data_IF_267579526576
#
_entry.id   IF_267579526576
#
_cell.length_a   1.000
_cell.length_b   1.000
_cell.length_c   1.000
_cell.angle_alpha   90.00
_cell.angle_beta   90.00
_cell.angle_gamma   90.00
#
_symmetry.space_group_name_H-M   'P 1'
#
loop_
_entity.id
_entity.type
_entity.pdbx_description
1 polymer ?
#
# COMPACT_ATOMS: atom_id res chain seq x y z
N UNK A 1 3.22 24.00 9.81
CA UNK A 1 2.04 22.72 10.12
C UNK A 1 2.69 21.50 9.29
N UNK A 2 2.19 20.26 9.85
CA UNK A 2 2.97 18.86 8.59
C UNK A 2 2.64 19.08 7.53
N UNK A 3 3.42 18.70 6.42
CA UNK A 3 2.53 18.54 5.29
C UNK A 3 1.73 17.19 4.96
N UNK A 4 0.48 17.16 4.44
CA UNK A 4 -0.41 15.94 4.62
C UNK A 4 0.31 15.09 3.48
N UNK A 5 0.28 14.05 3.45
CA UNK A 5 0.62 12.98 2.24
C UNK A 5 -0.36 12.09 2.08
N UNK A 6 -0.80 11.86 0.40
CA UNK A 6 -1.97 11.04 0.16
C UNK A 6 -0.55 9.87 -0.19
N UNK A 7 -1.22 8.76 0.98
CA UNK A 7 -0.65 7.07 -0.06
C UNK A 7 -1.52 6.44 -0.62
N UNK A 8 -1.61 5.88 -2.06
CA UNK A 8 -2.15 5.11 -2.51
C UNK A 8 -1.71 3.75 -2.41
N UNK A 9 -2.61 2.75 -1.91
CA UNK A 9 -2.09 1.36 -1.61
C UNK A 9 -1.33 0.86 -0.75
N UNK A 10 -2.11 0.06 0.30
CA UNK A 10 -1.19 -0.40 1.72
C UNK A 10 -0.77 -1.77 1.18
N UNK A 11 -0.15 -1.94 0.30
CA UNK A 11 1.34 -3.27 0.27
C UNK A 11 2.61 -2.86 0.63
N UNK A 12 3.46 -3.50 0.43
CA UNK A 12 4.52 -3.58 0.46
C UNK A 12 5.26 -1.88 0.77
N UNK A 13 5.07 -1.33 -0.40
CA UNK A 13 5.42 -0.15 -1.00
C UNK A 13 4.53 0.87 -0.31
N UNK A 14 3.30 0.63 0.46
CA UNK A 14 2.15 1.39 0.76
C UNK A 14 3.11 1.84 2.47
N UNK A 15 3.24 0.73 3.03
CA UNK A 15 3.43 0.45 4.74
C UNK A 15 5.03 1.35 4.78
N UNK A 16 5.98 1.49 3.51
CA UNK A 16 7.02 1.89 3.71
C UNK A 16 6.58 3.52 3.40
N UNK A 17 6.37 3.74 2.43
CA UNK A 17 5.84 5.02 2.30
C UNK A 17 5.26 5.55 3.44
N UNK A 18 4.24 5.37 4.22
CA UNK A 18 3.37 5.70 5.73
C UNK A 18 4.40 5.94 6.75
N UNK A 19 5.68 4.62 7.04
CA UNK A 19 6.69 4.55 7.65
C UNK A 19 7.58 6.16 7.53
N UNK A 20 8.24 5.95 6.66
CA UNK A 20 8.76 7.17 5.88
C UNK A 20 8.25 8.33 5.93
N UNK A 21 7.00 8.66 5.78
CA UNK A 21 6.17 9.89 6.11
C UNK A 21 6.19 10.07 7.58
N UNK A 22 6.21 9.30 8.14
CA UNK A 22 6.06 9.51 10.24
C UNK A 22 7.87 9.91 10.37
N UNK A 23 8.46 9.00 10.12
CA UNK A 23 10.18 9.62 10.22
C UNK A 23 10.45 10.83 10.01
N UNK A 24 10.34 11.71 8.84
CA UNK A 24 10.53 12.62 8.30
C UNK A 24 9.21 13.57 8.40
N UNK A 25 8.63 13.58 9.90
CA UNK A 25 7.44 14.48 10.59
C UNK A 25 6.42 14.97 9.46
N UNK A 26 5.97 14.24 8.99
CA UNK A 26 4.82 13.84 7.66
C UNK A 26 3.82 13.72 8.06
N UNK A 27 2.54 13.82 8.17
CA UNK A 27 1.02 13.28 8.32
C UNK A 27 0.38 12.18 7.26
N UNK A 28 0.83 11.47 7.13
CA UNK A 28 0.50 10.24 5.88
C UNK A 28 -1.48 9.74 6.29
N UNK A 29 -1.71 9.79 4.53
CA UNK A 29 -3.34 9.83 4.98
C UNK A 29 -2.71 8.50 3.80
N UNK A 30 -2.94 7.29 4.05
CA UNK A 30 -3.42 5.93 2.68
C UNK A 30 -4.78 5.26 2.96
N UNK A 31 -4.66 5.37 1.60
CA UNK A 31 -6.09 4.89 0.89
C UNK A 31 -5.84 3.88 0.32
N UNK A 32 -6.38 2.03 1.33
CA UNK A 32 -6.54 1.18 0.52
C UNK A 32 -7.74 0.50 -0.20
N UNK A 33 -8.09 0.27 -1.21
CA UNK A 33 -9.08 -0.21 -2.00
C UNK A 33 -9.92 -1.80 -1.26
N UNK A 34 -8.79 -2.77 -0.84
CA UNK A 34 -9.27 -3.97 0.04
C UNK A 34 -9.36 -3.54 1.22
N UNK A 35 -9.80 -4.73 2.24
CA UNK A 35 -10.34 -4.82 3.33
C UNK A 35 -8.94 -5.18 4.40
N UNK A 36 -7.86 -5.07 3.98
CA UNK A 36 -6.44 -5.26 4.58
C UNK A 36 -5.19 -4.62 4.17
N UNK A 37 -4.05 -4.83 4.52
CA UNK A 37 -2.63 -4.34 4.15
C UNK A 37 -2.24 -5.82 3.22
N UNK A 38 -1.00 -5.39 2.77
CA UNK A 38 0.23 -6.60 2.04
C UNK A 38 -0.38 -6.65 0.12
N UNK A 39 -1.59 -6.29 -0.01
CA UNK A 39 -1.46 -6.44 -1.75
C UNK A 39 -1.25 -8.01 -2.23
N UNK A 40 -0.51 -7.98 -3.00
CA UNK A 40 0.15 -8.85 -3.59
C UNK A 40 0.39 -10.58 -2.72
N UNK A 41 0.97 -9.96 -1.39
CA UNK A 41 1.08 -11.27 -0.98
C UNK A 41 -0.06 -11.60 0.51
N UNK A 42 -0.91 -11.07 0.25
CA UNK A 42 -2.76 -11.72 0.45
C UNK A 42 -3.15 -12.27 -0.31
N UNK A 43 -2.83 -13.75 -0.18
CA UNK A 43 -3.28 -14.83 -0.84
C UNK A 43 -4.81 -14.64 -0.80
N UNK A 44 -5.76 -14.27 -1.67
CA UNK A 44 -7.02 -14.95 -1.69
C UNK A 44 -7.42 -16.30 -3.31
N UNK A 45 -8.38 -17.24 -2.39
CA UNK A 45 -9.07 -18.19 -3.40
C UNK A 45 -9.55 -18.19 -4.57
N UNK A 46 -10.42 -16.43 -4.56
CA UNK A 46 -10.94 -15.57 -5.40
C UNK A 46 -10.53 -14.42 -6.06
N UNK A 47 -9.68 -14.75 -7.36
CA UNK A 47 -9.16 -13.10 -7.56
C UNK A 47 -10.17 -12.23 -7.88
N UNK A 48 -9.56 -11.20 -6.79
CA UNK A 48 -10.49 -10.13 -6.75
C UNK A 48 -10.01 -8.91 -8.10
N UNK A 49 -11.30 -8.15 -8.53
CA UNK A 49 -10.58 -7.53 -9.84
C UNK A 49 -10.36 -5.98 -9.36
N UNK A 50 -9.23 -5.75 -10.89
CA UNK A 50 -8.55 -4.93 -10.32
C UNK A 50 -7.72 -4.77 -9.27
N UNK A 51 -6.92 -6.23 -8.83
CA UNK A 51 -6.07 -6.68 -7.66
C UNK A 51 -5.12 -7.46 -8.34
N UNK A 52 -4.02 -7.55 -7.40
CA UNK A 52 -3.07 -8.08 -8.02
C UNK A 52 -3.30 -9.70 -6.97
N UNK A 53 -3.24 -11.05 -7.85
CA UNK A 53 -3.70 -12.15 -7.17
C UNK A 53 -2.57 -12.88 -7.41
N UNK A 54 -2.39 -14.11 -6.65
CA UNK A 54 -1.07 -14.90 -6.37
C UNK A 54 -2.00 -15.94 -6.24
N UNK A 55 -0.67 -17.47 -6.49
CA UNK A 55 -1.05 -18.51 -6.75
C UNK A 55 -1.00 -19.29 -4.66
N UNK A 56 -1.86 -20.38 -4.67
CA UNK A 56 -1.86 -20.74 -2.98
C UNK A 56 0.03 -20.85 -2.76
N UNK A 57 0.35 -21.72 -3.63
CA UNK A 57 1.64 -22.10 -3.35
C UNK A 57 2.94 -21.41 -3.34
N UNK A 58 2.86 -19.76 -3.82
CA UNK A 58 3.77 -18.90 -3.75
C UNK A 58 4.30 -18.74 -2.73
N UNK A 59 5.97 -19.18 -2.97
CA UNK A 59 6.99 -18.88 -2.20
C UNK A 59 8.12 -17.44 -2.94
N UNK A 60 8.73 -16.71 -2.00
CA UNK A 60 9.53 -15.92 -1.98
C UNK A 60 10.76 -16.56 -3.08
N UNK A 61 11.42 -15.64 -3.99
CA UNK A 61 12.42 -15.84 -4.79
C UNK A 61 13.71 -15.23 -4.46
N UNK A 62 13.37 -14.16 -3.37
CA UNK A 62 14.65 -13.55 -2.44
C UNK A 62 14.92 -14.28 -1.37
N UNK A 63 15.86 -13.78 -0.86
CA UNK A 63 16.26 -14.66 0.87
C UNK A 63 15.45 -13.16 1.94
N UNK A 64 15.31 -13.70 3.04
CA UNK A 64 14.54 -12.91 4.04
C UNK A 64 15.62 -12.30 3.78
N UNK A 65 16.83 -12.11 4.92
CA UNK A 65 17.78 -11.26 4.95
C UNK A 65 18.20 -10.14 3.87
N UNK A 66 17.44 -10.67 2.53
CA UNK A 66 18.37 -9.44 1.00
C UNK A 66 16.94 -9.10 0.66
N UNK A 67 15.30 -8.98 1.96
CA UNK A 67 13.99 -9.25 1.50
C UNK A 67 13.52 -7.48 2.55
N UNK A 68 14.17 -8.08 4.03
CA UNK A 68 13.64 -7.45 5.27
C UNK A 68 13.37 -5.96 4.96
N UNK A 69 12.62 -4.89 5.42
CA UNK A 69 13.10 -3.87 5.52
C UNK A 69 14.51 -3.42 5.97
N UNK A 70 14.94 -2.87 6.12
CA UNK A 70 16.78 -2.03 6.60
C UNK A 70 16.74 -1.71 8.03
N UNK A 71 15.84 -1.80 8.90
CA UNK A 71 15.13 -1.34 10.18
C UNK A 71 14.82 -2.18 10.87
N UNK A 72 13.81 -3.50 10.30
CA UNK A 72 13.30 -4.49 10.99
C UNK A 72 13.43 -5.65 10.13
N UNK A 73 14.48 -6.66 11.07
CA UNK A 73 14.86 -7.92 10.45
C UNK A 73 13.87 -8.62 10.35
N UNK A 74 13.54 -9.91 9.81
CA UNK A 74 12.39 -10.67 9.51
C UNK A 74 13.10 -12.09 10.80
N UNK A 75 12.24 -12.71 11.09
CA UNK A 75 12.20 -13.43 12.46
C UNK A 75 12.75 -14.50 12.45
N UNK A 76 13.75 -15.13 13.20
CA UNK A 76 15.04 -15.70 13.46
C UNK A 76 14.27 -17.21 12.75
N UNK A 77 13.29 -17.67 12.92
CA UNK A 77 12.88 -18.55 12.74
C UNK A 77 11.71 -18.96 11.80
N UNK A 78 11.81 -17.71 10.75
CA UNK A 78 11.16 -17.40 8.95
C UNK A 78 12.41 -18.89 8.35
N UNK A 79 11.97 -19.14 7.15
CA UNK A 79 12.75 -19.70 6.63
C UNK A 79 13.60 -18.76 5.55
N UNK A 80 14.50 -18.99 5.16
CA UNK A 80 15.36 -18.47 3.92
C UNK A 80 14.20 -17.62 3.02
N UNK A 81 13.50 -18.60 2.73
CA UNK A 81 12.55 -18.35 1.27
C UNK A 81 11.33 -18.74 1.86
N UNK A 82 10.55 -17.70 1.87
CA UNK A 82 8.72 -18.03 2.69
C UNK A 82 8.19 -17.91 1.85
N UNK A 83 6.97 -18.85 2.34
CA UNK A 83 5.79 -19.02 2.15
C UNK A 83 4.69 -17.48 1.96
N UNK A 84 4.01 -16.77 1.01
CA UNK A 84 3.25 -15.83 0.75
C UNK A 84 2.71 -15.38 2.40
N UNK A 85 2.19 -16.31 3.44
CA UNK A 85 1.48 -16.34 4.39
C UNK A 85 2.54 -15.45 5.41
N UNK A 86 3.54 -16.16 5.22
CA UNK A 86 4.84 -15.63 6.24
C UNK A 86 5.34 -14.28 6.04
N UNK A 87 5.28 -14.13 4.73
CA UNK A 87 5.17 -12.56 3.80
C UNK A 87 4.61 -11.53 4.59
N UNK A 88 3.51 -12.26 4.60
CA UNK A 88 2.49 -11.26 4.96
C UNK A 88 2.28 -10.86 6.40
N UNK A 89 2.38 -12.02 6.95
CA UNK A 89 2.64 -12.20 9.02
C UNK A 89 4.23 -10.94 8.72
N UNK A 90 4.90 -11.14 8.28
CA UNK A 90 6.18 -9.77 8.28
C UNK A 90 5.67 -8.51 8.08
N UNK A 91 5.16 -8.58 7.07
CA UNK A 91 3.94 -7.11 7.19
C UNK A 91 3.10 -6.35 8.16
N UNK A 92 2.53 -7.66 8.51
CA UNK A 92 1.42 -7.14 9.71
C UNK A 92 2.62 -6.97 11.27
N UNK A 93 3.77 -7.75 10.77
CA UNK A 93 4.31 -7.03 12.25
C UNK A 93 5.23 -5.74 12.00
N UNK A 94 5.54 -5.43 10.68
CA UNK A 94 6.00 -4.02 10.43
C UNK A 94 5.14 -2.48 10.30
N UNK A 95 3.66 -3.27 9.95
CA UNK A 95 2.49 -2.64 10.32
C UNK A 95 2.17 -1.92 11.70
N UNK A 96 2.40 -3.56 13.11
CA UNK A 96 2.19 -3.17 13.82
C UNK A 96 3.29 -2.60 15.18
N UNK A 97 4.76 -2.57 14.68
CA UNK A 97 5.82 -1.79 15.29
C UNK A 97 5.91 -0.80 15.11
N UNK A 98 5.67 -0.07 13.43
CA UNK A 98 5.77 1.27 13.50
C UNK A 98 4.59 1.86 13.77
N UNK A 99 3.45 1.24 14.38
CA UNK A 99 1.81 1.79 14.50
C UNK A 99 1.54 2.59 13.17
N UNK A 100 1.35 1.51 12.06
CA UNK A 100 0.89 2.20 10.64
C UNK A 100 -0.55 2.08 10.59
N UNK A 101 -1.11 1.10 10.68
CA UNK A 101 -2.39 0.91 10.75
C UNK A 101 -3.45 2.30 11.07
N UNK A 102 -3.38 3.04 11.73
CA UNK A 102 -4.03 4.14 11.91
C UNK A 102 -3.85 4.86 11.21
N UNK A 103 -3.14 5.16 10.06
CA UNK A 103 -2.96 5.90 8.71
C UNK A 103 -3.51 5.54 7.60
N UNK A 104 -3.98 4.21 7.90
CA UNK A 104 -4.78 3.50 6.60
C UNK A 104 -6.47 3.65 6.63
N UNK A 105 -6.82 3.89 5.40
CA UNK A 105 -8.32 3.70 5.31
C UNK A 105 -8.26 2.43 4.32
N UNK A 106 -8.93 1.70 4.99
CA UNK A 106 -9.32 0.53 3.99
C UNK A 106 -10.70 0.55 3.48
N UNK A 107 -10.90 -0.62 2.37
CA UNK A 107 -12.34 -0.37 1.83
C UNK A 107 -12.21 1.24 1.02
N UNK A 108 -10.96 1.98 0.37
CA UNK A 108 -11.49 2.94 0.36
C UNK A 108 -10.68 3.38 -1.15
N UNK A 109 -10.93 3.29 -2.26
CA UNK A 109 -10.84 3.61 -3.52
C UNK A 109 -10.08 4.94 -3.96
N UNK A 110 -9.14 4.75 -4.54
CA UNK A 110 -8.66 6.53 -5.13
C UNK A 110 -9.01 6.44 -6.63
N UNK A 111 -9.91 7.31 -6.78
CA UNK A 111 -10.52 7.14 -8.17
C UNK A 111 -9.91 8.05 -9.28
N UNK A 112 -9.61 9.47 -8.48
CA UNK A 112 -8.46 10.12 -9.27
C UNK A 112 -7.91 11.39 -8.31
N UNK A 113 -6.53 11.28 -9.22
CA UNK A 113 -5.70 12.50 -8.73
C UNK A 113 -5.61 13.77 -9.82
N UNK A 114 -5.66 14.81 -9.29
CA UNK A 114 -5.45 16.27 -10.06
C UNK A 114 -4.73 17.03 -9.54
N UNK A 115 -3.91 17.52 -10.01
CA UNK A 115 -3.45 18.79 -9.40
C UNK A 115 -4.61 20.04 -9.22
N UNK A 116 -4.15 20.66 -7.87
CA UNK A 116 -5.78 22.20 -7.49
C UNK A 116 -5.26 23.08 -8.48
N UNK A 117 -6.41 23.70 -8.36
CA UNK A 117 -6.55 24.89 -9.14
C UNK A 117 -5.81 25.74 -9.33
N UNK A 118 -4.77 25.78 -8.15
CA UNK A 118 -3.76 26.88 -7.33
C UNK A 118 -2.68 25.87 -7.54
N UNK A 119 -2.17 24.48 -8.44
CA UNK A 119 -1.01 23.97 -7.94
C UNK A 119 0.33 24.75 -8.55
N UNK A 120 0.07 25.53 -9.75
CA UNK A 120 1.30 26.21 -9.82
C UNK A 120 1.93 27.41 -8.41
N UNK A 121 1.17 27.54 -7.79
CA UNK A 121 1.85 27.97 -6.47
C UNK A 121 1.73 27.23 -4.86
N UNK A 122 0.79 26.13 -4.89
CA UNK A 122 0.48 25.34 -3.71
C UNK A 122 1.02 24.30 -3.69
N UNK A 123 1.24 23.85 -5.38
CA UNK A 123 1.77 22.19 -5.57
C UNK A 123 0.59 21.37 -5.33
N UNK A 124 -0.02 21.67 -4.48
CA UNK A 124 -1.80 20.29 -3.50
C UNK A 124 -1.86 19.84 -5.04
N UNK A 125 -2.71 18.67 -4.73
CA UNK A 125 -3.24 17.58 -5.65
C UNK A 125 -4.72 17.34 -4.75
N UNK A 126 -5.63 17.51 -5.42
CA UNK A 126 -7.05 16.92 -5.57
C UNK A 126 -7.14 15.66 -5.44
N UNK A 127 -7.66 14.42 -4.53
CA UNK A 127 -6.88 13.02 -4.40
C UNK A 127 -8.94 12.76 -4.25
N UNK A 128 -9.60 12.45 -5.02
CA UNK A 128 -11.14 12.12 -5.27
C UNK A 128 -10.79 10.23 -4.70
N UNK A 129 -11.22 10.52 -3.41
CA UNK A 129 -11.84 8.95 -2.94
C UNK A 129 -13.13 8.32 -3.34
N UNK A 130 -13.17 7.06 -3.34
CA UNK A 130 -14.81 5.96 -2.87
C UNK A 130 -14.40 5.29 -1.49
N UNK A 131 -15.51 5.16 -0.92
CA UNK A 131 -15.40 4.33 0.35
C UNK A 131 -16.70 2.96 -0.39
N UNK A 132 -16.24 1.91 0.63
CA UNK A 132 -17.56 0.97 0.69
C UNK A 132 -19.02 1.04 0.07
N UNK A 133 -19.18 2.46 0.70
CA UNK A 133 -20.95 2.62 0.71
C UNK A 133 -21.40 3.90 -0.67
N UNK A 134 -20.01 3.59 -1.37
CA UNK A 134 -20.50 4.59 -2.49
C UNK A 134 -20.12 6.14 -2.44
N UNK A 135 -19.65 6.28 -1.17
CA UNK A 135 -19.69 7.84 -1.01
C UNK A 135 -18.58 8.52 -1.07
N UNK A 136 -18.23 9.26 -2.23
CA UNK A 136 -17.22 10.22 -2.71
C UNK A 136 -17.03 11.23 -1.98
N UNK A 137 -15.85 11.46 -2.30
CA UNK A 137 -15.30 12.81 -0.97
C UNK A 137 -13.70 12.93 -1.55
N UNK A 138 -13.60 14.48 -1.93
CA UNK A 138 -12.27 14.97 -2.21
C UNK A 138 -11.45 15.53 -1.13
N UNK A 139 -10.29 15.30 -1.57
CA UNK A 139 -9.42 15.91 -0.43
C UNK A 139 -8.13 16.38 -0.61
N UNK A 140 -7.46 17.03 -0.31
CA UNK A 140 -6.37 18.58 -0.77
C UNK A 140 -5.36 17.52 0.04
N UNK A 141 -4.05 17.43 -0.46
CA UNK A 141 -2.91 16.74 0.29
C UNK A 141 -1.76 17.49 -0.95
N UNK A 142 -0.82 18.04 0.27
CA UNK A 142 0.45 18.69 -0.42
C UNK A 142 1.36 17.97 -0.92
N UNK A 143 1.33 16.38 -1.10
CA UNK A 143 1.93 15.86 -1.95
C UNK A 143 1.58 14.07 -2.22
N UNK A 144 1.49 13.22 -3.29
CA UNK A 144 0.73 11.80 -3.47
C UNK A 144 2.03 11.00 -3.59
N UNK A 145 2.05 9.98 -2.80
CA UNK A 145 2.99 8.58 -3.16
C UNK A 145 2.07 7.60 -3.78
N UNK A 146 2.20 6.88 -4.78
CA UNK A 146 1.12 6.04 -5.64
C UNK A 146 2.22 4.64 -5.08
N UNK A 147 1.74 4.03 -4.92
CA UNK A 147 1.77 2.36 -4.39
C UNK A 147 0.68 1.03 -4.83
N UNK A 148 0.11 1.23 -6.10
CA UNK A 148 -1.12 0.78 -6.24
C UNK A 148 0.00 -0.70 -6.90
N UNK A 149 1.01 -1.17 -7.09
CA UNK A 149 1.71 -2.26 -7.54
C UNK A 149 1.49 -2.04 -9.10
N UNK A 150 2.15 -2.94 -9.87
CA UNK A 150 2.00 -3.36 -11.06
C UNK A 150 1.66 -4.50 -11.82
N UNK A 151 2.01 -5.52 -10.60
CA UNK A 151 1.10 -6.99 -11.48
C UNK A 151 -0.45 -7.01 -11.19
N UNK A 152 -1.12 -6.49 -11.34
CA UNK A 152 -2.48 -6.20 -11.58
C UNK A 152 -3.40 -6.66 -12.85
N UNK A 153 -3.15 -6.02 -13.82
CA UNK A 153 -4.15 -5.94 -15.17
C UNK A 153 -2.64 -7.08 -15.69
N UNK A 154 -3.47 -8.47 -15.83
CA UNK A 154 -2.92 -9.78 -16.79
C UNK A 154 -2.97 -8.71 -18.29
N UNK A 155 -1.62 -8.78 -18.95
CA UNK A 155 -1.04 -8.81 -20.52
C UNK A 155 -1.80 -10.39 -21.36
N UNK A 156 -2.57 -10.45 -21.79
CA UNK A 156 -3.06 -11.56 -22.62
C UNK A 156 -3.10 -11.31 -24.02
N UNK A 157 -2.18 -11.25 -25.13
CA UNK A 157 -2.55 -10.94 -26.14
C UNK A 157 -3.58 -11.98 -27.17
N UNK A 158 -4.71 -11.94 -26.46
CA UNK A 158 -6.00 -12.02 -27.58
C UNK A 158 -5.41 -11.56 -29.22
N UNK A 159 -5.86 -12.38 -29.91
CA UNK A 159 -6.03 -11.76 -31.35
C UNK A 159 -7.83 -11.43 -31.77
#
# INVERSE_FOLDING_TARGET
MARRVAVIGAGSSGLTCIKCCLEEGLEPVCFESSDDIGGLWRFKEIPEPERSSTYRSLVTNTSKEMMCFSDLPMPAHFPNFMHNSQLLQYLQLYAAHFNLLQHIHFQTTVLSVKQSPDFACSGQWEVLTEDRDGLKKIHIFDAVLVCTGHYTKPVMPLK
#
